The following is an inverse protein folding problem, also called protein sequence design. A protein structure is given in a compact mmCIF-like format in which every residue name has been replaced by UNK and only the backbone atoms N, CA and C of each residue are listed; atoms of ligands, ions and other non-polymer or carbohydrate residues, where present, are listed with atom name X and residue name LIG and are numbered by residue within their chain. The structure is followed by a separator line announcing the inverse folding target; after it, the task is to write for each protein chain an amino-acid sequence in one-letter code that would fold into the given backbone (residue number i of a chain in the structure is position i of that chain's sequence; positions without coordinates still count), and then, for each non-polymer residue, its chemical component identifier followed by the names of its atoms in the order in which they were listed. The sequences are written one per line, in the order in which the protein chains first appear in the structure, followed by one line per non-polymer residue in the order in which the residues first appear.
data_IF_483622776131
#
_entry.id   IF_483622776131
#
_cell.length_a   1.000
_cell.length_b   1.000
_cell.length_c   1.000
_cell.angle_alpha   90.00
_cell.angle_beta   90.00
_cell.angle_gamma   90.00
#
_symmetry.space_group_name_H-M   'P 1'
#
loop_
_entity.id
_entity.type
_entity.pdbx_description
1 polymer ?
#
# COMPACT_ATOMS: atom_id res chain seq x y z
N UNK A 1 33.86 -15.34 3.05
CA UNK A 1 34.92 -14.48 2.60
C UNK A 1 34.49 -13.47 1.53
N UNK A 2 34.86 -12.77 1.74
CA UNK A 2 34.91 -11.15 1.39
C UNK A 2 34.18 -11.04 -0.24
N UNK A 3 33.16 -10.11 -0.07
CA UNK A 3 32.68 -9.40 -0.92
C UNK A 3 32.27 -7.88 -0.23
N UNK A 4 33.64 -7.44 -0.61
CA UNK A 4 33.51 -6.13 0.06
C UNK A 4 34.02 -5.38 -1.21
N UNK A 5 33.51 -3.92 -1.77
CA UNK A 5 33.67 -2.64 -2.31
C UNK A 5 33.63 -2.59 -4.05
N UNK A 6 32.89 -1.31 -4.04
CA UNK A 6 33.35 -0.30 -5.11
C UNK A 6 32.53 -0.97 -6.52
N UNK A 7 31.84 -0.18 -6.94
CA UNK A 7 31.32 1.34 -8.06
C UNK A 7 30.17 1.47 -8.32
N UNK A 8 29.93 3.10 -8.80
CA UNK A 8 30.91 4.28 -9.30
C UNK A 8 29.88 5.29 -8.52
N UNK A 9 30.29 5.98 -7.52
CA UNK A 9 30.60 7.58 -7.50
C UNK A 9 30.75 8.19 -8.92
N UNK A 10 30.38 8.32 -9.67
CA UNK A 10 30.80 9.34 -10.77
C UNK A 10 30.34 11.13 -10.08
N UNK A 11 31.95 11.79 -9.83
CA UNK A 11 31.84 12.77 -8.98
C UNK A 11 31.23 13.70 -10.49
N UNK A 12 29.95 13.90 -10.72
CA UNK A 12 29.65 15.60 -11.03
C UNK A 12 30.65 16.41 -10.60
N UNK A 13 31.54 16.73 -10.64
CA UNK A 13 32.53 17.73 -10.25
C UNK A 13 31.46 19.27 -10.58
N UNK A 14 30.75 19.31 -10.90
CA UNK A 14 30.08 20.67 -11.19
C UNK A 14 28.86 20.93 -10.14
N UNK A 15 27.93 20.07 -9.58
CA UNK A 15 27.00 20.40 -8.30
C UNK A 15 27.70 21.37 -7.22
N UNK A 16 27.44 22.34 -7.63
CA UNK A 16 26.79 23.66 -6.78
C UNK A 16 25.68 23.01 -6.05
N UNK A 17 25.69 22.84 -4.84
CA UNK A 17 24.04 22.94 -4.17
C UNK A 17 23.84 24.49 -4.28
N UNK A 18 22.28 24.19 -4.04
CA UNK A 18 21.32 25.21 -3.91
C UNK A 18 21.81 25.82 -2.32
N UNK A 19 22.06 27.25 -2.94
CA UNK A 19 22.31 28.31 -1.55
C UNK A 19 21.10 28.53 -0.51
N UNK A 20 20.94 26.94 0.41
CA UNK A 20 19.92 26.99 1.42
C UNK A 20 20.61 27.09 2.45
N UNK A 21 19.44 27.60 3.48
CA UNK A 21 19.85 27.73 4.58
C UNK A 21 20.16 27.13 5.47
N UNK A 22 21.55 27.01 5.66
CA UNK A 22 22.16 26.08 7.10
C UNK A 22 21.60 26.06 8.31
N UNK A 23 21.14 25.56 9.34
CA UNK A 23 21.54 25.56 10.42
C UNK A 23 22.01 26.40 11.58
N UNK A 24 21.78 27.40 12.68
CA UNK A 24 22.97 27.90 13.49
C UNK A 24 22.44 27.53 14.80
N UNK A 25 24.00 27.18 15.50
CA UNK A 25 23.62 26.34 16.40
C UNK A 25 22.90 26.73 17.76
N UNK A 26 21.68 27.49 18.02
CA UNK A 26 21.29 28.56 19.21
C UNK A 26 19.62 28.22 19.37
N UNK A 27 18.86 27.64 18.49
CA UNK A 27 17.62 27.39 18.70
C UNK A 27 16.85 26.68 18.82
N UNK A 28 15.72 25.66 19.31
CA UNK A 28 14.98 24.92 19.83
C UNK A 28 14.71 24.21 18.57
N UNK A 29 15.53 23.65 17.81
CA UNK A 29 15.50 22.87 16.49
C UNK A 29 14.80 21.49 16.49
N UNK A 30 13.43 21.81 16.84
CA UNK A 30 12.62 20.35 16.72
C UNK A 30 11.62 20.66 15.27
N UNK A 31 12.10 21.95 14.47
CA UNK A 31 11.10 22.03 12.91
C UNK A 31 12.05 22.23 12.14
N UNK A 32 12.06 22.23 11.28
CA UNK A 32 12.27 21.98 9.96
C UNK A 32 12.24 23.35 9.63
N UNK A 33 13.26 24.03 8.46
CA UNK A 33 13.15 25.39 8.28
C UNK A 33 13.16 25.40 6.62
N UNK A 34 12.58 23.87 5.77
CA UNK A 34 12.04 23.83 4.52
C UNK A 34 10.83 23.51 4.43
N UNK A 35 9.70 24.48 3.88
CA UNK A 35 8.32 24.41 3.76
C UNK A 35 8.32 22.41 3.10
N UNK A 36 7.29 22.03 3.77
CA UNK A 36 6.95 20.44 4.02
C UNK A 36 6.23 20.15 2.04
N UNK A 37 5.75 21.62 1.81
CA UNK A 37 5.45 21.34 0.74
C UNK A 37 5.89 21.69 -1.05
N UNK A 38 7.07 22.53 -0.85
CA UNK A 38 7.38 23.33 -1.90
C UNK A 38 9.09 22.99 -1.58
N UNK A 39 9.52 22.55 -0.95
CA UNK A 39 10.99 22.44 -0.19
C UNK A 39 11.98 23.44 -0.38
N UNK A 40 11.46 24.65 -0.17
CA UNK A 40 11.82 25.92 -0.15
C UNK A 40 12.07 26.78 1.06
N UNK A 41 13.17 27.12 1.36
CA UNK A 41 13.52 27.94 2.29
C UNK A 41 12.35 29.47 2.41
N UNK A 42 11.95 30.36 3.43
CA UNK A 42 11.40 31.64 3.72
C UNK A 42 10.27 31.84 5.34
N UNK A 43 9.78 32.43 4.83
CA UNK A 43 8.60 32.56 6.27
C UNK A 43 7.48 31.10 6.51
N UNK A 44 7.58 30.62 7.45
CA UNK A 44 7.52 29.33 7.31
C UNK A 44 6.29 29.12 8.67
N UNK A 45 5.23 28.54 8.89
CA UNK A 45 4.17 28.30 10.22
C UNK A 45 4.74 26.64 10.45
N UNK A 46 5.29 27.04 11.74
CA UNK A 46 5.28 25.68 12.67
C UNK A 46 4.44 24.88 12.71
N UNK A 47 4.05 23.84 12.78
CA UNK A 47 3.10 22.47 13.06
C UNK A 47 3.64 22.21 14.64
N UNK A 48 2.61 22.20 15.56
CA UNK A 48 2.70 22.09 16.97
C UNK A 48 3.35 20.86 17.46
N UNK A 49 2.84 19.53 16.68
CA UNK A 49 2.77 18.16 16.88
C UNK A 49 4.24 17.39 15.87
N UNK A 50 4.78 18.46 15.38
CA UNK A 50 5.70 17.32 14.22
C UNK A 50 6.69 18.19 14.04
N UNK A 51 7.56 17.65 13.09
CA UNK A 51 8.89 19.16 12.87
C UNK A 51 8.71 19.19 11.47
N UNK A 52 7.28 19.29 10.66
CA UNK A 52 7.23 19.81 9.32
C UNK A 52 6.52 21.51 9.60
N UNK A 53 7.01 22.01 8.40
CA UNK A 53 6.67 23.70 8.40
C UNK A 53 6.26 23.79 6.80
N UNK A 54 5.19 25.23 7.29
CA UNK A 54 5.06 25.16 5.56
C UNK A 54 4.51 26.55 5.37
N UNK A 55 4.34 27.21 4.61
CA UNK A 55 4.34 28.72 3.75
C UNK A 55 2.81 28.82 3.74
N UNK A 56 2.21 30.39 4.33
CA UNK A 56 1.36 30.67 4.20
C UNK A 56 0.79 30.58 2.58
N UNK A 57 1.55 31.08 1.78
CA UNK A 57 0.47 30.67 0.53
C UNK A 57 0.61 29.33 -0.14
N UNK A 58 1.63 28.46 -0.01
CA UNK A 58 1.67 26.99 -0.28
C UNK A 58 0.48 26.13 0.56
N UNK A 59 -0.02 27.01 1.78
CA UNK A 59 -1.23 26.22 2.14
C UNK A 59 -2.86 27.24 1.91
N UNK A 60 -2.50 28.18 0.90
CA UNK A 60 -3.73 29.16 0.58
C UNK A 60 -4.64 29.82 1.10
N UNK A 61 -3.45 29.69 2.73
CA UNK A 61 -3.82 31.13 3.71
C UNK A 61 -4.05 31.84 3.41
N UNK A 62 -5.59 32.74 3.74
CA UNK A 62 -5.20 34.64 3.83
C UNK A 62 -5.27 34.73 5.09
N UNK A 63 -4.88 34.48 6.31
CA UNK A 63 -5.02 35.02 7.50
C UNK A 63 -3.93 33.66 7.82
N UNK A 64 -2.96 34.24 9.01
CA UNK A 64 -1.91 33.64 9.67
C UNK A 64 -2.76 32.65 10.63
N UNK A 65 -2.57 31.74 10.91
CA UNK A 65 -3.30 31.45 12.54
C UNK A 65 -2.86 31.63 13.77
N UNK A 66 -3.61 31.80 14.48
CA UNK A 66 -3.46 32.94 15.93
C UNK A 66 -3.12 31.24 16.85
N UNK A 67 -2.19 31.26 17.88
CA UNK A 67 -2.12 30.04 18.91
C UNK A 67 -1.37 28.57 18.14
N UNK A 68 -1.92 27.69 18.79
CA UNK A 68 -2.02 26.64 18.04
C UNK A 68 -1.98 26.18 16.64
N UNK A 69 -1.45 25.05 16.23
CA UNK A 69 -1.56 24.98 14.54
C UNK A 69 -1.25 23.39 14.51
N UNK A 70 -2.19 23.00 13.56
CA UNK A 70 -1.83 21.43 13.13
C UNK A 70 -1.55 21.25 11.66
N UNK A 71 -0.36 20.85 11.43
CA UNK A 71 -0.47 20.85 9.81
C UNK A 71 -1.56 19.80 9.07
N UNK A 72 -1.48 19.67 7.81
CA UNK A 72 -2.43 18.92 7.13
C UNK A 72 -2.14 17.94 7.10
N UNK A 73 -0.65 17.03 7.24
CA UNK A 73 -0.46 15.62 7.26
C UNK A 73 -0.62 15.47 8.83
N UNK A 74 -0.66 16.60 9.90
CA UNK A 74 -0.83 15.35 11.36
C UNK A 74 -2.35 15.69 11.27
N UNK A 75 -3.28 16.60 10.13
CA UNK A 75 -4.69 16.18 10.47
C UNK A 75 -5.51 15.37 9.90
N UNK A 76 -5.01 14.99 8.50
CA UNK A 76 -5.07 13.58 7.47
C UNK A 76 -4.73 12.40 8.89
N UNK A 77 -3.38 12.20 9.37
CA UNK A 77 -3.06 11.38 10.11
C UNK A 77 -4.16 11.20 11.41
N UNK A 78 -4.50 12.11 12.70
CA UNK A 78 -5.49 11.75 12.98
C UNK A 78 -7.20 11.65 12.59
N UNK A 79 -7.48 12.15 11.82
CA UNK A 79 -9.16 11.47 11.36
C UNK A 79 -8.62 10.50 10.64
N UNK A 80 -7.04 9.74 10.28
CA UNK A 80 -7.33 8.27 9.56
C UNK A 80 -7.18 7.16 10.86
N UNK A 81 -6.60 7.45 11.47
CA UNK A 81 -5.76 6.93 12.60
C UNK A 81 -6.82 5.94 13.13
N UNK A 82 -6.96 4.44 13.58
CA UNK A 82 -7.58 4.02 13.86
C UNK A 82 -6.59 3.30 15.54
N UNK A 83 -6.74 3.72 16.20
CA UNK A 83 -5.48 3.43 17.06
C UNK A 83 -5.70 1.88 17.84
N UNK A 84 -8.02 1.72 17.85
CA UNK A 84 -7.94 0.54 18.46
C UNK A 84 -7.94 -0.79 17.29
N UNK A 85 -7.45 -0.53 16.02
CA UNK A 85 -7.43 -1.35 15.04
C UNK A 85 -7.25 -2.86 15.67
N UNK A 86 -8.51 -3.81 15.31
CA UNK A 86 -8.39 -5.01 15.58
C UNK A 86 -7.17 -6.23 15.08
N UNK A 87 -6.96 -5.87 13.70
CA UNK A 87 -6.23 -6.01 12.97
C UNK A 87 -4.70 -5.83 12.69
N UNK A 88 -3.97 -4.69 13.74
CA UNK A 88 -3.02 -3.85 13.47
C UNK A 88 -1.51 -4.58 12.81
N UNK A 89 -1.82 -5.82 13.42
CA UNK A 89 -0.71 -6.77 12.89
C UNK A 89 -0.49 -6.98 11.32
N UNK A 90 -2.07 -8.08 10.89
CA UNK A 90 -2.40 -7.87 9.16
C UNK A 90 -1.89 -6.54 8.89
N UNK A 91 -2.13 -5.16 9.44
CA UNK A 91 -2.03 -4.15 8.87
C UNK A 91 -0.10 -3.71 8.80
N UNK A 92 0.29 -4.39 9.38
CA UNK A 92 1.81 -4.01 9.40
C UNK A 92 2.51 -4.78 8.78
N UNK A 93 1.89 -6.25 8.23
CA UNK A 93 2.12 -7.38 7.60
C UNK A 93 2.05 -6.59 5.89
N UNK A 94 0.74 -5.88 5.67
CA UNK A 94 0.79 -5.49 4.29
C UNK A 94 1.56 -3.95 4.04
N UNK A 95 2.19 -3.18 5.27
CA UNK A 95 2.93 -2.41 4.89
C UNK A 95 3.89 -2.99 4.81
N UNK A 96 4.95 -4.65 5.39
CA UNK A 96 6.08 -4.81 4.43
C UNK A 96 5.79 -5.43 3.20
N UNK A 97 4.67 -5.58 2.93
CA UNK A 97 4.88 -6.34 1.34
C UNK A 97 4.77 -4.71 0.47
N UNK A 98 4.26 -3.52 1.26
CA UNK A 98 4.32 -2.45 0.58
C UNK A 98 5.43 -2.03 0.01
N UNK A 99 6.45 -1.63 1.35
CA UNK A 99 8.03 -1.54 1.21
C UNK A 99 8.90 -2.71 0.89
N UNK A 100 8.40 -3.83 0.48
CA UNK A 100 9.01 -4.72 -0.48
C UNK A 100 9.15 -4.15 -1.92
N UNK A 101 8.11 -4.13 -2.38
CA UNK A 101 7.97 -3.41 -3.18
C UNK A 101 8.51 -2.25 -3.43
N UNK A 102 8.85 -1.28 -2.95
CA UNK A 102 9.75 0.08 -3.01
C UNK A 102 11.26 0.00 -2.96
N UNK A 103 11.52 -1.14 -1.95
CA UNK A 103 13.04 -1.99 -1.95
C UNK A 103 13.36 -2.68 -3.22
N UNK A 104 12.31 -3.21 -4.13
CA UNK A 104 12.50 -3.97 -5.26
C UNK A 104 12.73 -3.20 -6.40
N UNK A 105 12.69 -1.52 -6.39
CA UNK A 105 12.76 -0.76 -7.22
C UNK A 105 14.35 -0.68 -7.88
N UNK A 106 14.90 -0.86 -9.32
CA UNK A 106 16.24 -1.21 -9.55
C UNK A 106 16.97 0.14 -8.57
N UNK A 107 16.98 1.15 -8.86
CA UNK A 107 17.53 2.08 -8.19
C UNK A 107 17.19 2.76 -7.08
N UNK A 108 16.77 1.75 -6.21
CA UNK A 108 16.83 2.09 -5.02
C UNK A 108 17.81 2.35 -3.93
N UNK A 109 18.89 1.81 -4.25
CA UNK A 109 20.14 1.66 -3.45
C UNK A 109 20.47 2.66 -2.50
N UNK A 110 19.87 3.98 -2.86
CA UNK A 110 20.35 5.29 -2.28
C UNK A 110 19.79 6.05 -0.77
N UNK A 111 18.79 5.15 -1.06
CA UNK A 111 17.42 5.24 -0.02
C UNK A 111 17.46 4.38 1.04
N UNK A 112 18.33 3.31 0.79
CA UNK A 112 17.81 1.80 1.68
C UNK A 112 18.32 2.34 2.76
N UNK A 113 19.13 2.81 3.21
CA UNK A 113 19.59 2.93 4.69
C UNK A 113 19.98 4.69 5.27
N UNK A 114 20.18 4.79 6.17
CA UNK A 114 20.47 6.32 6.75
C UNK A 114 21.64 6.79 5.91
N UNK A 115 21.63 8.08 5.81
CA UNK A 115 22.54 8.64 4.49
C UNK A 115 23.61 8.68 5.84
N UNK A 116 25.36 8.46 5.29
CA UNK A 116 25.97 8.12 6.55
C UNK A 116 26.59 9.92 6.26
N UNK A 117 26.62 10.11 7.65
CA UNK A 117 27.50 11.48 8.27
C UNK A 117 28.63 11.50 8.29
N UNK A 118 29.64 9.99 7.80
CA UNK A 118 30.97 10.05 8.18
C UNK A 118 31.44 10.68 6.15
N UNK A 119 30.39 10.61 5.34
CA UNK A 119 30.43 10.33 3.66
C UNK A 119 30.22 11.80 3.34
N UNK A 120 28.96 12.47 4.15
CA UNK A 120 28.21 13.63 4.21
C UNK A 120 28.17 14.00 5.34
N UNK A 121 28.99 14.99 5.82
CA UNK A 121 29.13 15.48 7.00
C UNK A 121 28.13 16.86 7.07
N UNK A 122 27.90 17.47 5.74
CA UNK A 122 26.90 18.77 6.34
C UNK A 122 25.69 18.60 5.74
N UNK A 123 25.30 16.96 6.01
CA UNK A 123 23.61 16.34 5.67
C UNK A 123 22.76 16.52 6.75
N UNK A 124 23.08 16.42 8.02
CA UNK A 124 22.79 16.84 9.29
C UNK A 124 22.62 18.76 9.38
N UNK A 125 23.55 19.41 8.47
CA UNK A 125 23.32 21.15 8.75
C UNK A 125 21.94 21.57 7.94
N UNK A 126 21.52 20.49 7.04
CA UNK A 126 20.07 20.72 6.33
C UNK A 126 18.94 19.64 6.44
N UNK A 127 19.11 18.81 6.99
CA UNK A 127 18.05 17.84 7.21
C UNK A 127 18.07 17.62 8.35
N UNK A 128 16.92 17.95 9.10
CA UNK A 128 16.10 17.81 10.68
C UNK A 128 15.39 16.66 10.99
N UNK A 129 14.68 16.00 9.87
CA UNK A 129 14.45 14.85 9.98
C UNK A 129 14.75 13.55 9.08
N UNK A 130 15.82 13.03 9.41
CA UNK A 130 16.53 12.15 8.18
C UNK A 130 15.27 11.12 8.15
N UNK A 131 15.09 10.09 6.71
CA UNK A 131 14.37 8.93 7.04
C UNK A 131 14.46 7.97 5.49
N UNK A 132 14.74 7.13 5.64
CA UNK A 132 15.06 5.96 4.50
C UNK A 132 14.28 4.48 4.52
N UNK A 133 14.79 3.68 4.09
CA UNK A 133 13.63 2.55 3.84
C UNK A 133 13.66 1.73 4.90
N UNK A 134 15.06 1.46 5.77
CA UNK A 134 15.42 0.63 7.00
C UNK A 134 15.04 0.96 8.35
N UNK A 135 14.70 2.53 8.40
CA UNK A 135 14.26 3.59 9.36
C UNK A 135 12.67 2.99 9.38
N UNK A 136 12.13 3.41 7.69
CA UNK A 136 11.01 3.17 8.22
C UNK A 136 10.52 1.36 8.10
N UNK A 137 11.48 0.35 7.65
CA UNK A 137 11.20 -1.02 7.93
C UNK A 137 10.87 -1.39 9.32
N UNK A 138 11.73 -0.19 10.33
CA UNK A 138 11.83 -0.66 11.81
C UNK A 138 10.02 0.28 12.55
N UNK A 139 10.04 1.04 11.53
CA UNK A 139 8.64 1.98 12.16
C UNK A 139 8.32 0.71 12.00
N UNK A 140 7.94 0.03 11.17
CA UNK A 140 6.29 -0.91 11.05
C UNK A 140 6.77 -2.33 11.87
N UNK A 141 8.36 -2.82 12.31
CA UNK A 141 8.71 -4.05 13.06
C UNK A 141 7.87 -3.04 14.49
N UNK A 142 7.80 -2.11 14.84
CA UNK A 142 7.75 -0.95 16.23
C UNK A 142 6.43 -0.88 16.53
N UNK A 143 5.58 -1.54 14.73
CA UNK A 143 3.65 -0.84 15.04
C UNK A 143 3.35 0.14 14.78
N UNK A 144 4.25 1.19 14.34
CA UNK A 144 4.15 2.36 14.80
C UNK A 144 3.46 3.07 13.87
N UNK A 145 2.99 2.85 12.67
CA UNK A 145 1.66 3.00 11.89
C UNK A 145 0.33 2.63 12.43
N UNK A 146 -0.49 3.65 12.28
CA UNK A 146 -1.78 3.57 12.81
C UNK A 146 -2.81 4.03 11.75
N UNK A 147 -2.75 4.26 10.44
CA UNK A 147 -2.98 4.50 8.99
C UNK A 147 -2.04 4.36 8.07
N UNK A 148 -2.54 4.01 6.97
CA UNK A 148 -2.01 4.24 5.66
C UNK A 148 -1.21 5.67 5.41
N UNK A 149 -2.09 6.89 6.25
CA UNK A 149 -1.51 8.04 5.74
C UNK A 149 -0.39 8.55 6.59
N UNK A 150 -0.20 7.71 7.42
CA UNK A 150 0.88 7.54 8.36
C UNK A 150 2.27 7.30 8.00
N UNK A 151 2.10 5.74 7.38
CA UNK A 151 3.16 5.67 6.75
C UNK A 151 3.46 6.26 5.30
N UNK A 152 2.79 7.16 4.44
CA UNK A 152 3.23 8.30 3.58
C UNK A 152 3.47 9.01 4.09
N UNK A 153 3.70 9.85 5.15
CA UNK A 153 4.03 11.02 5.53
C UNK A 153 5.80 10.63 6.17
N UNK A 154 6.25 9.41 6.54
CA UNK A 154 7.23 9.25 6.49
C UNK A 154 7.74 8.74 4.94
N UNK A 155 7.36 8.13 4.09
CA UNK A 155 7.77 8.04 2.88
C UNK A 155 8.01 9.89 2.18
N UNK A 156 7.27 10.66 2.47
CA UNK A 156 7.66 11.81 1.70
C UNK A 156 8.80 12.33 2.22
N UNK A 157 8.92 12.30 3.83
CA UNK A 157 10.01 12.70 4.46
C UNK A 157 11.89 12.64 3.15
N UNK A 158 11.68 11.32 2.89
CA UNK A 158 12.63 10.96 2.08
C UNK A 158 12.77 11.81 0.38
N UNK A 159 11.73 11.90 -0.09
CA UNK A 159 11.40 12.79 -1.02
C UNK A 159 11.92 14.45 -0.33
N UNK A 160 11.24 14.87 0.46
CA UNK A 160 11.29 16.28 1.01
C UNK A 160 12.97 16.50 1.10
N UNK A 161 13.51 15.48 1.49
CA UNK A 161 15.29 15.68 2.46
C UNK A 161 15.66 15.53 0.94
N UNK A 162 15.19 14.46 0.21
CA UNK A 162 16.14 14.49 -1.55
C UNK A 162 15.49 15.83 -2.27
N UNK A 163 14.86 16.70 -1.95
CA UNK A 163 14.69 17.56 -3.06
C UNK A 163 15.69 19.03 -2.16
N UNK A 164 15.40 18.80 -0.84
CA UNK A 164 16.35 19.77 0.45
C UNK A 164 17.67 20.19 0.08
N UNK A 165 18.15 18.45 -0.20
CA UNK A 165 19.73 18.14 0.05
C UNK A 165 20.59 18.29 -1.53
N UNK A 166 19.83 17.60 -2.11
CA UNK A 166 19.76 17.31 -3.48
C UNK A 166 19.79 18.30 -4.26
N UNK A 167 18.75 19.32 -4.39
CA UNK A 167 17.72 19.40 -5.59
C UNK A 167 17.34 19.01 -6.55
N UNK A 168 16.73 19.57 -7.92
CA UNK A 168 16.11 18.51 -8.97
C UNK A 168 17.19 17.88 -9.79
N UNK A 169 17.79 16.64 -8.87
CA UNK A 169 18.49 15.83 -9.47
C UNK A 169 18.05 14.12 -10.22
N UNK A 170 19.16 13.46 -10.18
CA UNK A 170 18.42 11.80 -10.01
C UNK A 170 18.15 10.96 -8.84
N UNK A 171 18.64 11.65 -8.01
CA UNK A 171 17.98 11.05 -6.11
C UNK A 171 16.60 11.55 -6.32
N UNK A 172 16.33 12.82 -6.26
CA UNK A 172 14.96 13.46 -6.52
C UNK A 172 13.91 12.73 -7.67
N UNK A 173 14.54 12.45 -8.35
CA UNK A 173 13.80 11.12 -9.11
C UNK A 173 13.45 10.63 -8.82
N UNK A 174 14.12 9.45 -8.15
CA UNK A 174 13.90 8.27 -7.79
C UNK A 174 12.86 8.46 -6.57
N UNK A 175 13.35 9.03 -5.31
CA UNK A 175 12.51 9.24 -3.93
C UNK A 175 11.19 10.03 -4.68
N UNK A 176 10.65 10.64 -5.59
CA UNK A 176 9.98 10.90 -6.40
C UNK A 176 8.71 9.34 -6.60
N UNK A 177 9.94 8.65 -7.55
CA UNK A 177 9.31 7.01 -8.00
C UNK A 177 9.18 6.02 -6.82
N UNK A 178 9.59 6.12 -5.60
CA UNK A 178 9.64 5.48 -3.82
C UNK A 178 8.30 6.14 -3.54
N UNK A 179 7.75 7.16 -3.54
CA UNK A 179 6.60 7.82 -3.05
C UNK A 179 5.52 7.50 -4.04
N UNK A 180 5.50 7.39 -5.05
CA UNK A 180 4.25 6.50 -6.08
C UNK A 180 4.44 5.34 -5.79
N UNK A 181 4.92 4.65 -5.41
CA UNK A 181 4.91 3.29 -5.55
C UNK A 181 4.01 3.27 -3.82
N UNK A 182 4.48 3.69 -3.08
CA UNK A 182 4.03 3.89 -1.75
C UNK A 182 2.49 4.16 -1.84
N UNK A 183 2.23 5.28 -2.58
CA UNK A 183 0.75 5.74 -2.54
C UNK A 183 -0.21 4.73 -3.43
N UNK A 184 0.68 3.90 -4.39
CA UNK A 184 0.06 3.29 -4.88
C UNK A 184 -0.43 1.63 -4.34
N UNK A 185 0.81 1.57 -3.66
CA UNK A 185 0.42 -0.06 -2.51
C UNK A 185 -0.94 0.57 -1.69
N UNK A 186 -0.62 1.73 -0.71
CA UNK A 186 -1.54 2.14 -0.12
C UNK A 186 -2.84 2.47 0.10
N UNK A 187 -3.24 2.82 -1.59
CA UNK A 187 -4.32 2.89 -2.28
C UNK A 187 -5.16 1.46 -2.26
N UNK A 188 -4.08 0.79 -2.82
CA UNK A 188 -4.51 -1.08 -2.92
C UNK A 188 -5.31 -1.53 -1.60
N UNK A 189 -4.30 -1.34 -0.31
CA UNK A 189 -4.43 -1.63 0.99
C UNK A 189 -6.18 -1.21 1.12
N UNK A 190 -6.18 0.12 1.10
CA UNK A 190 -7.61 0.89 1.50
C UNK A 190 -8.66 0.31 0.25
N UNK A 191 -8.65 -0.22 -0.85
CA UNK A 191 -9.58 -0.63 -1.80
C UNK A 191 -9.62 -1.70 -1.33
N UNK A 192 -9.33 -2.93 -0.48
CA UNK A 192 -9.40 -4.03 -0.35
C UNK A 192 -8.17 -4.93 0.57
N UNK A 193 -8.00 -4.12 1.88
CA UNK A 193 -6.96 -5.20 2.64
C UNK A 193 -6.75 -6.31 2.40
N UNK A 194 -8.27 -7.58 2.15
CA UNK A 194 -7.78 -8.96 2.24
C UNK A 194 -7.96 -9.34 0.91
N UNK A 195 -7.90 -8.73 -0.59
CA UNK A 195 -7.47 -8.65 -1.57
C UNK A 195 -5.92 -8.06 -1.79
N UNK A 196 -5.52 -7.18 -1.17
CA UNK A 196 -4.41 -6.77 -1.06
C UNK A 196 -3.05 -8.14 -0.47
N UNK A 197 -4.01 -8.45 0.46
CA UNK A 197 -2.98 -9.23 1.45
C UNK A 197 -2.60 -10.77 0.98
N UNK A 198 -4.48 -11.40 0.51
CA UNK A 198 -3.94 -12.64 -0.74
C UNK A 198 -3.57 -12.44 -1.81
N UNK A 199 -3.08 -11.11 -2.58
CA UNK A 199 -2.57 -11.22 -4.09
C UNK A 199 -1.22 -10.91 -3.32
N UNK A 200 -0.61 -10.22 -2.19
CA UNK A 200 0.82 -10.04 -1.95
C UNK A 200 1.75 -11.69 -1.49
N UNK A 201 0.93 -12.50 -0.82
CA UNK A 201 0.94 -13.72 -0.31
C UNK A 201 -0.40 -14.65 -0.80
N UNK A 202 -0.17 -15.08 -1.80
CA UNK A 202 -1.13 -16.27 -2.14
C UNK A 202 -0.37 -17.62 -1.58
N UNK A 203 -1.42 -18.14 -0.71
CA UNK A 203 -1.08 -19.53 -0.17
C UNK A 203 -1.27 -20.71 -1.04
N UNK A 204 -2.81 -20.18 -1.86
CA UNK A 204 -2.94 -20.98 -2.55
C UNK A 204 -3.14 -20.68 -3.97
N UNK A 205 -3.03 -21.62 -5.29
CA UNK A 205 -2.90 -20.64 -6.88
C UNK A 205 -3.89 -20.23 -7.10
N UNK A 206 -5.96 -20.66 -6.22
CA UNK A 206 -6.63 -20.02 -6.29
C UNK A 206 -7.24 -18.69 -5.43
N UNK A 207 -5.77 -18.16 -4.73
CA UNK A 207 -5.63 -16.90 -3.78
C UNK A 207 -7.20 -16.11 -4.81
N UNK A 208 -7.36 -15.73 -5.61
CA UNK A 208 -8.19 -14.89 -5.98
C UNK A 208 -9.86 -15.40 -6.22
N UNK A 209 -9.80 -16.73 -5.86
CA UNK A 209 -11.15 -17.16 -5.65
C UNK A 209 -11.49 -16.71 -4.20
N UNK A 210 -10.77 -16.87 -3.23
CA UNK A 210 -11.07 -16.96 -2.00
C UNK A 210 -11.67 -15.46 -1.29
N UNK A 211 -13.69 -15.58 -0.74
CA UNK A 211 -14.38 -14.20 -0.53
C UNK A 211 -13.87 -13.66 0.47
N UNK A 212 -13.72 -12.05 0.20
CA UNK A 212 -13.60 -11.19 1.29
C UNK A 212 -14.85 -11.30 2.35
N UNK A 213 -14.43 -11.26 3.56
CA UNK A 213 -15.42 -10.89 4.77
C UNK A 213 -16.44 -10.04 4.44
N UNK A 214 -16.22 -8.99 3.83
CA UNK A 214 -17.28 -8.21 2.53
C UNK A 214 -17.20 -8.48 1.35
N UNK A 215 -18.14 -9.30 0.70
CA UNK A 215 -18.23 -9.82 -0.37
C UNK A 215 -17.97 -8.51 -1.88
N UNK A 216 -17.00 -9.06 -2.18
CA UNK A 216 -17.41 -7.95 -3.54
C UNK A 216 -18.33 -8.26 -4.65
N UNK A 217 -19.14 -7.33 -5.01
CA UNK A 217 -20.36 -7.59 -6.14
C UNK A 217 -19.53 -7.91 -7.21
N UNK A 218 -20.24 -9.24 -7.79
CA UNK A 218 -19.30 -9.86 -8.88
C UNK A 218 -20.51 -9.23 -10.44
N UNK A 219 -19.56 -9.28 -11.47
CA UNK A 219 -19.96 -8.45 -13.13
C UNK A 219 -19.35 -8.91 -13.92
N UNK A 220 -20.23 -8.99 -15.03
CA UNK A 220 -19.57 -9.31 -16.34
C UNK A 220 -19.11 -7.92 -16.47
N UNK A 221 -17.93 -7.48 -16.77
CA UNK A 221 -17.58 -6.34 -17.59
C UNK A 221 -16.82 -6.33 -18.59
N UNK A 222 -17.44 -5.33 -19.56
CA UNK A 222 -16.85 -5.45 -21.07
C UNK A 222 -16.11 -4.29 -21.64
N UNK A 223 -14.63 -4.91 -21.60
CA UNK A 223 -13.66 -3.70 -22.70
C UNK A 223 -14.02 -3.32 -23.68
N UNK A 224 -13.36 -2.20 -24.20
CA UNK A 224 -13.81 -1.96 -25.82
C UNK A 224 -12.44 -3.61 -26.81
N UNK A 225 -13.44 -3.67 -27.44
CA UNK A 225 -12.61 -4.68 -28.57
C UNK A 225 -12.77 -6.21 -27.70
N UNK A 226 -12.90 -6.53 -26.17
CA UNK A 226 -13.12 -7.39 -25.66
C UNK A 226 -14.45 -8.23 -25.85
N UNK A 227 -14.62 -9.27 -25.69
CA UNK A 227 -16.00 -10.17 -24.98
C UNK A 227 -16.20 -9.83 -23.47
N UNK A 228 -17.52 -9.76 -22.87
CA UNK A 228 -17.98 -9.72 -21.42
C UNK A 228 -16.96 -10.46 -21.01
N UNK A 229 -16.00 -10.03 -19.73
CA UNK A 229 -15.40 -10.91 -18.80
C UNK A 229 -15.88 -11.16 -17.25
N UNK A 230 -15.38 -12.34 -16.64
CA UNK A 230 -16.01 -11.82 -14.95
C UNK A 230 -15.19 -11.35 -14.44
N UNK A 231 -15.53 -10.23 -13.64
CA UNK A 231 -14.36 -9.81 -12.23
C UNK A 231 -15.67 -9.25 -11.19
N UNK A 232 -14.42 -9.05 -10.23
CA UNK A 232 -14.98 -8.67 -9.26
C UNK A 232 -15.23 -6.53 -9.04
N UNK A 233 -16.10 -5.94 -8.63
CA UNK A 233 -16.31 -5.41 -8.71
C UNK A 233 -15.71 -4.32 -7.04
N UNK A 234 -14.74 -3.62 -7.03
CA UNK A 234 -13.91 -3.04 -5.70
C UNK A 234 -14.32 -1.67 -5.89
N UNK A 235 -14.34 -0.97 -6.75
CA UNK A 235 -15.05 0.36 -6.55
C UNK A 235 -16.30 0.96 -7.34
N UNK A 236 -16.22 2.17 -7.01
CA UNK A 236 -17.04 2.97 -8.71
C UNK A 236 -16.51 4.34 -8.30
N UNK A 237 -16.08 4.59 -8.91
CA UNK A 237 -15.53 6.30 -8.89
C UNK A 237 -16.43 7.37 -10.17
N UNK A 238 -17.02 7.98 -10.12
CA UNK A 238 -17.50 8.70 -11.69
C UNK A 238 -18.04 8.06 -12.80
N UNK A 239 -19.11 7.04 -12.88
CA UNK A 239 -19.28 6.11 -13.72
C UNK A 239 -18.33 5.32 -14.23
N UNK A 240 -17.46 5.24 -13.26
CA UNK A 240 -16.53 4.35 -13.83
C UNK A 240 -16.22 2.99 -13.55
N UNK A 241 -15.91 1.76 -12.85
CA UNK A 241 -15.59 1.22 -12.52
C UNK A 241 -14.59 0.17 -11.95
N UNK A 242 -14.11 0.31 -11.39
CA UNK A 242 -12.52 -0.04 -10.82
C UNK A 242 -13.04 -2.16 -10.63
N UNK A 243 -12.75 -2.66 -11.70
CA UNK A 243 -12.95 -4.02 -11.31
C UNK A 243 -11.39 -5.31 -11.48
N UNK A 244 -11.71 -5.97 -11.08
CA UNK A 244 -10.08 -7.17 -11.14
C UNK A 244 -10.56 -8.90 -11.74
N UNK A 245 -10.60 -8.78 -12.79
CA UNK A 245 -11.07 -10.01 -13.58
C UNK A 245 -10.28 -11.32 -12.90
N UNK A 246 -11.46 -11.98 -13.10
CA UNK A 246 -10.82 -13.79 -12.88
C UNK A 246 -9.60 -14.22 -13.81
N UNK A 247 -9.69 -15.00 -13.23
CA UNK A 247 -7.90 -15.48 -14.99
C UNK A 247 -6.75 -14.94 -14.55
N UNK A 248 -6.58 -13.91 -15.05
CA UNK A 248 -5.18 -13.47 -14.77
C UNK A 248 -4.90 -12.12 -14.24
N UNK A 249 -5.68 -11.65 -13.38
CA UNK A 249 -6.40 -11.27 -12.24
C UNK A 249 -6.05 -9.45 -12.46
N UNK A 250 -5.74 -8.90 -13.75
CA UNK A 250 -5.77 -7.86 -14.13
C UNK A 250 -6.97 -7.06 -14.01
N UNK A 251 -6.44 -5.48 -13.27
CA UNK A 251 -7.10 -4.52 -12.94
C UNK A 251 -7.80 -3.56 -14.27
N UNK A 252 -8.52 -2.88 -14.31
CA UNK A 252 -9.00 -2.23 -15.16
C UNK A 252 -10.11 -1.27 -14.90
N UNK A 253 -9.98 -0.04 -15.36
CA UNK A 253 -11.27 0.93 -15.17
C UNK A 253 -12.10 0.72 -16.43
N UNK A 254 -13.70 0.49 -15.91
CA UNK A 254 -14.71 -0.11 -16.58
C UNK A 254 -15.51 0.72 -16.68
N UNK A 255 -16.35 1.74 -18.01
CA UNK A 255 -17.40 2.23 -17.85
C UNK A 255 -18.28 1.72 -17.29
N UNK A 256 -19.41 1.93 -16.61
CA UNK A 256 -20.56 1.49 -15.57
C UNK A 256 -21.62 0.58 -16.80
N UNK A 257 -21.62 1.68 -17.89
CA UNK A 257 -22.49 1.17 -19.08
C UNK A 257 -22.22 -0.09 -19.62
N UNK A 258 -21.52 -0.69 -19.39
CA UNK A 258 -20.22 -2.30 -19.82
C UNK A 258 -20.22 -2.99 -18.75
N UNK A 259 -20.78 -2.52 -17.81
CA UNK A 259 -20.99 -4.08 -16.70
C UNK A 259 -22.52 -4.12 -16.42
N UNK A 260 -22.32 -5.19 -16.15
CA UNK A 260 -23.54 -6.15 -15.64
C UNK A 260 -23.30 -6.83 -14.85
N UNK A 261 -24.58 -6.95 -13.68
CA UNK A 261 -24.59 -7.66 -12.20
C UNK A 261 -24.30 -8.88 -13.16
N UNK A 262 -23.61 -9.86 -11.84
CA UNK A 262 -23.09 -11.63 -12.55
C UNK A 262 -24.35 -12.51 -12.92
N UNK A 263 -25.15 -12.95 -13.86
CA UNK A 263 -25.81 -13.03 -14.63
C UNK A 263 -25.72 -14.50 -14.70
N UNK A 264 -26.39 -15.81 -14.34
CA UNK A 264 -25.80 -16.93 -14.89
C UNK A 264 -26.00 -17.31 -16.53
N UNK A 265 -26.87 -16.55 -17.19
CA UNK A 265 -26.35 -16.58 -18.53
C UNK A 265 -25.53 -15.61 -19.00
N UNK A 266 -24.65 -16.12 -20.40
CA UNK A 266 -23.60 -15.14 -20.73
C UNK A 266 -24.58 -14.03 -22.08
N UNK A 267 -23.77 -12.79 -20.75
CA UNK A 267 -24.03 -11.58 -21.58
C UNK A 267 -23.64 -10.71 -22.97
N UNK A 268 -22.95 -11.62 -23.36
CA UNK A 268 -21.71 -11.65 -24.75
C UNK A 268 -22.49 -12.67 -25.76
N UNK A 269 -21.82 -12.50 -26.99
CA UNK A 269 -21.92 -14.08 -28.37
C UNK A 269 -21.12 -14.71 -27.78
N UNK A 270 -21.91 -15.99 -27.14
CA UNK A 270 -21.01 -17.08 -27.37
C UNK A 270 -20.16 -17.89 -28.71
N UNK A 271 -18.86 -18.25 -28.46
CA UNK A 271 -17.82 -18.54 -28.99
C UNK A 271 -17.88 -19.90 -29.53
N UNK A 272 -18.12 -20.56 -30.74
CA UNK A 272 -17.98 -21.63 -30.97
C UNK A 272 -16.68 -22.44 -30.21
N UNK A 273 -15.77 -22.29 -30.30
CA UNK A 273 -14.40 -22.66 -29.02
C UNK A 273 -14.61 -21.40 -28.17
N UNK A 274 -14.24 -21.39 -26.87
CA UNK A 274 -14.08 -20.51 -25.84
C UNK A 274 -12.33 -20.27 -26.06
N UNK A 275 -11.74 -19.39 -25.34
CA UNK A 275 -10.42 -19.31 -25.02
C UNK A 275 -10.39 -20.10 -24.07
N UNK A 276 -9.03 -20.99 -23.47
CA UNK A 276 -8.66 -21.56 -22.68
C UNK A 276 -8.62 -20.06 -21.44
N UNK A 277 -8.00 -19.35 -21.92
CA UNK A 277 -7.59 -18.60 -20.38
C UNK A 277 -9.56 -17.80 -20.05
N UNK A 278 -10.59 -17.70 -21.01
CA UNK A 278 -11.93 -17.13 -20.75
C UNK A 278 -12.22 -18.60 -19.58
N UNK A 279 -12.16 -19.71 -19.80
CA UNK A 279 -12.57 -21.11 -19.47
C UNK A 279 -11.99 -21.03 -18.00
N UNK A 280 -10.60 -21.05 -17.85
CA UNK A 280 -10.10 -20.94 -16.48
C UNK A 280 -10.58 -19.81 -15.54
N UNK A 281 -11.25 -18.32 -16.25
CA UNK A 281 -11.30 -18.11 -16.00
C UNK A 281 -13.14 -18.27 -15.11
N UNK A 282 -13.32 -18.66 -15.49
CA UNK A 282 -15.00 -19.10 -15.56
C UNK A 282 -14.81 -20.75 -14.37
N UNK A 283 -14.08 -21.17 -14.43
CA UNK A 283 -13.81 -22.10 -13.66
C UNK A 283 -13.41 -21.48 -12.32
N UNK A 284 -12.50 -20.23 -11.96
CA UNK A 284 -11.78 -19.40 -11.20
C UNK A 284 -13.38 -18.84 -10.19
N UNK A 285 -14.00 -18.14 -11.21
CA UNK A 285 -15.36 -17.86 -10.82
C UNK A 285 -15.96 -18.69 -9.95
N UNK A 286 -16.64 -20.00 -10.52
CA UNK A 286 -17.15 -20.79 -10.38
C UNK A 286 -16.59 -21.69 -8.74
N UNK A 287 -15.78 -21.51 -8.56
CA UNK A 287 -14.68 -22.23 -7.50
C UNK A 287 -15.30 -20.58 -6.24
N UNK A 288 -15.30 -19.58 -6.94
CA UNK A 288 -15.54 -18.55 -5.67
C UNK A 288 -16.87 -18.19 -5.35
N UNK A 289 -17.97 -18.97 -6.10
CA UNK A 289 -19.32 -18.85 -5.85
C UNK A 289 -19.66 -19.36 -4.83
N UNK A 290 -19.13 -20.67 -5.18
CA UNK A 290 -18.63 -21.84 -4.20
C UNK A 290 -18.58 -21.77 -3.06
N UNK A 291 -17.25 -21.18 -2.70
CA UNK A 291 -16.87 -20.39 -1.44
C UNK A 291 -18.17 -19.58 -0.67
N UNK A 292 -18.67 -18.50 -1.30
CA UNK A 292 -19.13 -17.49 -0.86
C UNK A 292 -20.42 -18.07 -0.40
N UNK A 293 -20.90 -19.11 -1.00
CA UNK A 293 -22.18 -19.81 -0.49
C UNK A 293 -21.54 -20.41 0.94
N UNK A 294 -20.66 -21.35 0.31
CA UNK A 294 -20.30 -21.89 2.04
C UNK A 294 -20.22 -20.67 3.43
N UNK A 295 -19.52 -19.88 2.83
CA UNK A 295 -18.74 -19.11 3.82
C UNK A 295 -20.38 -17.72 4.43
N UNK A 296 -21.07 -17.28 3.45
CA UNK A 296 -22.19 -16.02 3.64
C UNK A 296 -23.42 -16.45 3.35
N UNK A 297 -23.69 -17.92 3.61
CA UNK A 297 -25.02 -18.99 3.25
C UNK A 297 -25.58 -18.74 2.06
N UNK A 298 -24.99 -17.93 1.20
CA UNK A 298 -25.78 -17.94 0.16
C UNK A 298 -25.09 -17.54 -1.70
N UNK A 299 -25.58 -17.53 -2.76
CA UNK A 299 -25.45 -16.19 -4.16
C UNK A 299 -26.45 -16.04 -4.86
N UNK A 300 -27.18 -15.00 -5.40
CA UNK A 300 -27.88 -14.95 -6.69
C UNK A 300 -27.76 -14.19 -7.67
N UNK A 301 -27.78 -15.14 -8.92
CA UNK A 301 -27.13 -14.53 -10.01
C UNK A 301 -28.52 -13.72 -9.94
N UNK A 302 -27.75 -12.58 -10.49
CA UNK A 302 -29.04 -11.40 -11.40
C UNK A 302 -29.65 -12.20 -12.63
N UNK A 303 -31.16 -11.41 -13.48
CA UNK A 303 -31.38 -11.77 -14.35
C UNK A 303 -30.28 -11.15 -15.48
N UNK A 304 -30.41 -11.72 -16.51
CA UNK A 304 -29.34 -11.47 -17.95
C UNK A 304 -29.01 -10.02 -18.05
N UNK A 305 -28.07 -9.48 -18.73
CA UNK A 305 -27.75 -8.37 -18.54
C UNK A 305 -28.64 -6.70 -17.76
N UNK A 306 -28.73 -7.41 -16.48
CA UNK A 306 -29.11 -6.65 -15.62
C UNK A 306 -27.65 -5.54 -14.97
N UNK A 307 -28.11 -4.12 -15.57
CA UNK A 307 -27.30 -3.02 -15.40
C UNK A 307 -26.57 -2.75 -13.85
N UNK A 308 -25.35 -2.82 -14.01
CA UNK A 308 -24.77 -2.48 -12.28
C UNK A 308 -25.32 -0.79 -12.10
N UNK A 309 -25.44 -0.70 -11.07
CA UNK A 309 -26.39 0.58 -10.67
C UNK A 309 -25.48 1.32 -9.39
N UNK A 310 -24.74 2.14 -9.27
CA UNK A 310 -24.36 3.11 -8.42
C UNK A 310 -25.10 3.26 -6.39
N UNK A 311 -26.67 3.44 -6.81
CA UNK A 311 -27.52 3.39 -5.55
C UNK A 311 -27.67 2.37 -4.80
N UNK A 312 -27.58 1.09 -5.96
CA UNK A 312 -27.90 -0.06 -5.51
C UNK A 312 -26.55 -0.68 -5.05
N UNK A 313 -25.28 -0.28 -5.61
CA UNK A 313 -23.86 -0.43 -4.86
C UNK A 313 -23.39 -0.43 -3.66
N UNK A 314 -24.06 1.32 -3.77
CA UNK A 314 -23.65 1.86 -1.96
C UNK A 314 -24.68 1.25 -1.21
N UNK A 315 -25.93 1.06 -1.59
CA UNK A 315 -26.98 0.40 -0.09
C UNK A 315 -26.61 -0.78 -0.21
N UNK A 316 -25.98 -1.24 -1.22
CA UNK A 316 -25.62 -2.93 -0.38
C UNK A 316 -24.42 -3.31 0.27
N UNK A 317 -23.50 -1.73 0.35
CA UNK A 317 -22.29 -1.33 1.25
C UNK A 317 -22.82 -1.19 2.45
N UNK A 318 -23.80 -0.07 2.83
CA UNK A 318 -24.00 0.77 4.02
C UNK A 318 -24.14 -0.54 4.74
N UNK A 319 -25.14 -1.52 4.46
CA UNK A 319 -25.92 -2.56 5.37
C UNK A 319 -24.52 -3.38 6.26
N UNK A 320 -23.33 -3.27 5.40
CA UNK A 320 -22.02 -4.22 5.50
C UNK A 320 -21.13 -2.91 6.90
N UNK A 321 -21.12 -1.73 6.20
CA UNK A 321 -20.60 -1.12 7.58
C UNK A 321 -21.38 -1.11 9.13
N UNK A 322 -22.50 -1.58 9.04
CA UNK A 322 -23.29 -1.13 10.37
C UNK A 322 -23.22 -2.55 10.82
N UNK A 323 -22.72 -3.93 9.85
CA UNK A 323 -22.05 -4.67 11.20
C UNK A 323 -21.27 -5.10 12.17
N UNK A 324 -21.56 -5.08 13.37
CA UNK A 324 -19.85 -4.78 14.13
C UNK A 324 -18.91 -5.57 13.71
N UNK A 325 -17.99 -5.32 13.54
CA UNK A 325 -16.98 -6.06 13.75
C UNK A 325 -16.36 -7.13 14.39
N UNK A 326 -17.00 -6.79 15.53
CA UNK A 326 -17.24 -7.89 16.66
C UNK A 326 -18.04 -9.45 16.25
N UNK A 327 -19.17 -9.16 15.84
CA UNK A 327 -19.76 -10.53 15.29
C UNK A 327 -19.25 -11.35 14.03
N UNK A 328 -18.35 -11.15 13.25
CA UNK A 328 -17.24 -11.84 12.78
C UNK A 328 -16.47 -12.29 13.38
N UNK A 329 -16.77 -12.86 14.71
CA UNK A 329 -16.27 -14.49 15.40
C UNK A 329 -16.14 -15.28 14.58
N UNK A 330 -14.47 -15.48 14.78
CA UNK A 330 -14.30 -16.87 13.89
C UNK A 330 -14.85 -18.09 14.20
N UNK A 331 -15.76 -18.64 13.50
CA UNK A 331 -16.31 -19.93 13.35
C UNK A 331 -15.18 -20.51 12.23
N UNK A 332 -14.39 -21.33 13.29
CA UNK A 332 -13.15 -22.42 12.80
C UNK A 332 -12.87 -22.37 11.74
N UNK A 333 -11.49 -21.23 11.97
CA UNK A 333 -10.45 -21.88 11.52
C UNK A 333 -10.08 -23.34 11.70
N UNK A 334 -9.75 -24.43 10.89
CA UNK A 334 -9.35 -25.35 11.17
C UNK A 334 -8.20 -25.49 12.45
N UNK A 335 -8.11 -26.16 13.40
CA UNK A 335 -6.94 -25.95 14.25
C UNK A 335 -5.66 -26.29 13.66
N UNK A 336 -4.41 -25.66 14.14
CA UNK A 336 -3.25 -25.77 13.04
C UNK A 336 -2.96 -27.34 13.48
N UNK A 337 -2.51 -28.06 12.17
CA UNK A 337 -2.62 -29.46 12.48
C UNK A 337 -1.54 -29.59 13.67
N UNK A 338 -1.21 -30.45 14.58
CA UNK A 338 -0.33 -30.83 15.39
C UNK A 338 0.82 -31.39 14.36
N UNK A 339 1.83 -30.79 14.64
CA UNK A 339 3.15 -31.64 14.00
C UNK A 339 3.14 -33.13 14.76
N UNK A 340 2.95 -33.71 13.69
CA UNK A 340 3.91 -35.13 14.01
C UNK A 340 5.36 -35.37 15.11
N UNK A 341 4.72 -36.74 15.87
CA UNK A 341 6.29 -36.96 16.54
C UNK A 341 7.46 -36.89 15.38
N UNK A 342 7.16 -37.54 14.69
CA UNK A 342 8.19 -37.44 13.71
C UNK A 342 9.01 -36.34 12.87
N UNK A 343 8.09 -35.34 13.04
CA UNK A 343 8.42 -33.89 12.12
C UNK A 343 9.01 -33.19 13.46
N UNK A 344 8.57 -33.27 14.71
CA UNK A 344 9.51 -32.57 16.10
C UNK A 344 11.08 -33.22 16.16
N UNK A 345 10.97 -34.80 15.85
CA UNK A 345 12.40 -35.00 15.89
C UNK A 345 13.17 -35.00 14.64
N UNK A 346 12.58 -34.54 13.62
CA UNK A 346 13.32 -34.40 12.74
C UNK A 346 14.09 -32.94 12.87
N UNK A 347 13.09 -31.95 13.20
CA UNK A 347 13.42 -30.30 13.46
C UNK A 347 14.60 -30.40 14.39
N UNK A 348 14.34 -31.40 16.00
CA UNK A 348 15.46 -31.81 16.39
C UNK A 348 16.69 -31.98 16.23
N UNK A 349 16.41 -33.24 15.30
CA UNK A 349 18.22 -33.60 14.67
C UNK A 349 18.55 -32.53 13.97
N UNK A 350 17.72 -31.80 13.09
CA UNK A 350 18.19 -30.80 12.51
C UNK A 350 19.22 -29.48 13.13
N UNK A 351 18.38 -29.25 14.28
CA UNK A 351 18.71 -28.40 15.09
C UNK A 351 20.35 -28.27 15.82
N UNK A 352 20.62 -30.11 15.99
CA UNK A 352 21.47 -30.33 16.22
C UNK A 352 22.73 -30.74 15.79
N UNK A 353 22.05 -30.77 14.32
CA UNK A 353 23.45 -31.08 13.12
C UNK A 353 23.80 -29.60 13.06
N UNK A 354 23.05 -28.80 13.13
CA UNK A 354 23.53 -27.11 12.65
C UNK A 354 24.49 -26.85 14.34
N UNK A 355 24.11 -27.41 15.37
CA UNK A 355 25.24 -26.84 16.77
C UNK A 355 25.86 -27.60 15.88
N UNK A 356 26.47 -28.70 15.60
CA UNK A 356 27.75 -29.17 15.60
C UNK A 356 28.83 -28.65 14.66
N UNK A 357 28.17 -28.06 13.72
CA UNK A 357 28.70 -27.77 12.76
C UNK A 357 28.92 -26.14 12.61
N UNK A 358 28.63 -25.48 13.85
CA UNK A 358 28.94 -24.39 14.19
C UNK A 358 30.18 -24.11 15.06
N UNK A 359 30.92 -25.70 15.95
CA UNK A 359 31.97 -25.47 16.61
C UNK A 359 32.82 -26.55 15.76
N UNK A 360 32.84 -26.70 14.87
CA UNK A 360 34.15 -27.16 13.87
C UNK A 360 34.74 -26.07 12.90
#
# INVERSE_FOLDING_TARGET
MASITNNLMESDDDYIPPVKLKKTTNEDDHNDLYCFECHDEGDVICCDSCPRVYHSKCLGLTILPDGDWTCPECKIIQLSSNINNPRIDEFHIMLKYALRRMKSHPQSAPFMKPVDSNQVPEYLDYIIHPMDLETIEKNIDLKKYTCTDAFIADVKWITHNSVVFNGSNKFTTIARALLKIARHEMTEIEICSECYLRSAQPVSTDWFAEPCRIPHTLCWAKMKGYQPWPAKVLRIVNDEVDVRFFGQHDRAWVSINNCFVLSKEYPGVEKKKPNINFEKSLTELQTHIDQLKTLHGGFTYAPLQTPLNVKKYDQDREWITDVPLEEYTLQQLPAEPELTKELKTAIGDIALVIAVLEDI
#
